data_IF_257174203596
#
_entry.id   IF_257174203596
#
_cell.length_a   1.000
_cell.length_b   1.000
_cell.length_c   1.000
_cell.angle_alpha   90.00
_cell.angle_beta   90.00
_cell.angle_gamma   90.00
#
_symmetry.space_group_name_H-M   'P 1'
#
loop_
_entity.id
_entity.type
_entity.pdbx_description
1 polymer ?
#
# COMPACT_ATOMS: atom_id res chain seq x y z
N UNK A 1 -1.92 -44.09 -8.39
CA UNK A 1 -2.20 -42.41 -8.26
C UNK A 1 -2.12 -42.68 -6.52
N UNK A 2 -1.00 -42.56 -5.23
CA UNK A 2 -1.27 -42.47 -4.11
C UNK A 2 -1.77 -41.21 -4.03
N UNK A 3 -2.84 -41.67 -2.72
CA UNK A 3 -3.68 -40.53 -2.21
C UNK A 3 -2.42 -39.41 -1.88
N UNK A 4 -1.59 -39.06 -1.25
CA UNK A 4 -0.40 -38.42 -1.17
C UNK A 4 0.18 -37.57 -1.94
N UNK A 5 0.08 -38.17 -2.96
CA UNK A 5 0.56 -37.23 -4.35
C UNK A 5 -0.77 -36.67 -5.24
N UNK A 6 -1.53 -36.72 -4.49
CA UNK A 6 -2.94 -35.90 -5.42
C UNK A 6 -3.26 -34.60 -4.12
N UNK A 7 -2.80 -34.93 -2.57
CA UNK A 7 -3.31 -34.13 -1.66
C UNK A 7 -1.74 -33.10 -1.94
N UNK A 8 -0.37 -33.60 -2.03
CA UNK A 8 0.67 -32.55 -2.30
C UNK A 8 0.19 -31.68 -4.19
N UNK A 9 -0.24 -32.13 -4.87
CA UNK A 9 -0.64 -31.60 -5.91
C UNK A 9 -1.92 -30.54 -5.93
N UNK A 10 -2.92 -31.08 -4.81
CA UNK A 10 -3.78 -29.77 -4.56
C UNK A 10 -3.31 -28.56 -3.81
N UNK A 11 -2.46 -28.79 -2.88
CA UNK A 11 -1.45 -27.74 -2.19
C UNK A 11 -0.72 -27.28 -3.02
N UNK A 12 0.33 -27.73 -3.82
CA UNK A 12 0.67 -26.77 -4.61
C UNK A 12 -0.11 -25.54 -5.84
N UNK A 13 -1.30 -26.73 -6.06
CA UNK A 13 -2.15 -25.55 -6.99
C UNK A 13 -2.78 -24.90 -6.44
N UNK A 14 -3.39 -24.70 -5.29
CA UNK A 14 -3.85 -24.01 -4.01
C UNK A 14 -2.51 -22.36 -3.80
N UNK A 15 -1.56 -23.27 -3.37
CA UNK A 15 -0.05 -22.52 -3.39
C UNK A 15 -0.03 -21.96 -4.38
N UNK A 16 -0.26 -22.05 -5.62
CA UNK A 16 0.28 -21.20 -6.75
C UNK A 16 -0.67 -20.39 -6.95
N UNK A 17 -2.10 -20.42 -6.64
CA UNK A 17 -3.06 -19.71 -7.36
C UNK A 17 -3.37 -18.90 -6.35
N UNK A 18 -2.74 -18.94 -5.36
CA UNK A 18 -3.07 -17.45 -4.64
C UNK A 18 -1.58 -16.96 -4.57
N UNK A 19 -0.64 -17.47 -5.31
CA UNK A 19 0.55 -16.23 -5.36
C UNK A 19 0.16 -15.49 -6.65
N UNK A 20 -0.65 -16.34 -7.67
CA UNK A 20 -0.94 -15.69 -9.30
C UNK A 20 -2.02 -14.78 -8.85
N UNK A 21 -2.31 -14.64 -8.06
CA UNK A 21 -3.69 -13.81 -7.81
C UNK A 21 -2.64 -12.53 -7.44
N UNK A 22 -1.75 -12.38 -6.55
CA UNK A 22 -1.15 -11.43 -6.55
C UNK A 22 0.09 -10.61 -8.00
N UNK A 23 0.32 -11.48 -8.88
CA UNK A 23 0.59 -11.33 -10.07
C UNK A 23 -0.33 -9.90 -11.25
N UNK A 24 -0.40 -9.03 -10.96
CA UNK A 24 -1.52 -8.25 -11.78
C UNK A 24 -0.74 -7.35 -12.85
N UNK A 25 -1.38 -7.32 -13.88
CA UNK A 25 -0.65 -6.83 -15.05
C UNK A 25 -1.36 -5.53 -15.77
N UNK A 26 -0.42 -4.39 -15.39
CA UNK A 26 -1.50 -3.40 -15.80
C UNK A 26 -2.22 -3.40 -17.60
N UNK A 27 -3.78 -2.84 -17.70
CA UNK A 27 -3.85 -2.96 -18.67
C UNK A 27 -4.20 -1.29 -18.91
N UNK A 28 -4.98 -0.43 -19.95
CA UNK A 28 -5.03 0.79 -20.47
C UNK A 28 -6.28 1.27 -19.35
N UNK A 29 -6.97 0.10 -18.64
CA UNK A 29 -8.23 1.01 -18.00
C UNK A 29 -8.07 1.13 -16.63
N UNK A 30 -6.78 0.38 -15.68
CA UNK A 30 -6.32 -0.02 -14.65
C UNK A 30 -5.07 -0.20 -14.41
N UNK A 31 -4.49 0.52 -13.56
CA UNK A 31 -3.30 -0.08 -12.92
C UNK A 31 -2.86 -1.86 -13.25
N UNK A 32 -3.64 -2.37 -12.08
CA UNK A 32 -3.56 -3.45 -12.14
C UNK A 32 -5.00 -4.34 -12.94
N UNK A 33 -4.80 -4.12 -14.82
CA UNK A 33 -6.19 -4.81 -15.24
C UNK A 33 -7.09 -5.39 -14.71
N UNK A 34 -7.56 -5.08 -13.61
CA UNK A 34 -8.98 -5.63 -12.90
C UNK A 34 -10.27 -4.78 -13.36
N UNK A 35 -10.23 -3.51 -13.73
CA UNK A 35 -11.47 -2.22 -14.23
C UNK A 35 -11.51 -3.28 -15.40
N UNK A 36 -13.49 -3.36 -15.32
CA UNK A 36 -13.51 -3.41 -16.95
C UNK A 36 -14.69 -2.39 -17.44
N UNK A 37 -14.40 -0.90 -18.20
CA UNK A 37 -15.86 -0.49 -17.64
C UNK A 37 -16.77 -0.92 -18.70
N UNK A 38 -18.27 -0.13 -18.59
CA UNK A 38 -18.86 -0.16 -19.55
C UNK A 38 -19.31 1.02 -19.88
N UNK A 39 -19.19 1.21 -21.35
CA UNK A 39 -19.70 2.53 -21.62
C UNK A 39 -20.70 3.16 -21.60
N UNK A 40 -20.90 4.22 -21.51
CA UNK A 40 -20.36 5.61 -21.00
C UNK A 40 -20.62 5.13 -19.53
N UNK A 41 -19.23 5.20 -18.93
CA UNK A 41 -18.91 5.21 -17.62
C UNK A 41 -19.93 6.08 -16.68
N UNK A 42 -20.58 5.80 -15.82
CA UNK A 42 -21.56 6.21 -15.10
C UNK A 42 -20.62 6.96 -13.90
N UNK A 43 -20.77 8.15 -13.28
CA UNK A 43 -19.81 9.14 -12.77
C UNK A 43 -18.63 9.68 -13.29
N UNK A 44 -18.29 9.40 -14.32
CA UNK A 44 -16.95 10.32 -14.89
C UNK A 44 -16.85 10.97 -14.92
N UNK A 45 -17.72 11.64 -14.91
CA UNK A 45 -18.06 13.18 -15.47
C UNK A 45 -19.04 14.03 -14.28
N UNK A 46 -18.66 15.55 -14.27
CA UNK A 46 -19.37 15.95 -12.99
C UNK A 46 -20.65 16.22 -13.51
N UNK A 47 -21.40 15.82 -12.46
CA UNK A 47 -22.97 16.47 -13.07
C UNK A 47 -23.40 17.79 -13.42
N UNK A 48 -23.15 18.75 -12.99
CA UNK A 48 -22.99 20.28 -13.14
C UNK A 48 -22.54 20.46 -14.36
N UNK A 49 -21.34 20.11 -14.29
CA UNK A 49 -20.29 20.88 -15.89
C UNK A 49 -20.40 20.43 -17.27
N UNK A 50 -20.56 18.74 -17.16
CA UNK A 50 -20.71 18.29 -18.11
C UNK A 50 -21.42 18.87 -19.27
N UNK A 51 -22.26 19.38 -19.30
CA UNK A 51 -23.36 19.39 -20.51
C UNK A 51 -22.88 21.15 -20.75
N UNK A 52 -22.64 22.07 -20.13
CA UNK A 52 -22.52 23.43 -20.03
C UNK A 52 -21.35 24.27 -20.82
N UNK A 53 -20.10 23.11 -20.16
CA UNK A 53 -18.88 23.90 -20.54
C UNK A 53 -18.21 23.75 -21.63
N UNK A 54 -17.03 24.40 -22.72
CA UNK A 54 -16.18 23.86 -23.42
C UNK A 54 -15.48 22.76 -23.14
N UNK A 55 -15.09 22.94 -22.23
CA UNK A 55 -14.24 21.32 -20.99
C UNK A 55 -14.91 20.58 -20.13
N UNK A 56 -15.41 19.40 -20.20
CA UNK A 56 -15.86 18.82 -18.93
C UNK A 56 -14.78 18.82 -18.31
N UNK A 57 -15.41 18.27 -17.29
CA UNK A 57 -14.68 18.15 -15.97
C UNK A 57 -14.92 16.78 -15.39
N UNK A 58 -13.90 16.34 -14.09
CA UNK A 58 -14.45 15.35 -13.36
C UNK A 58 -14.96 15.68 -12.56
N UNK A 59 -15.86 14.94 -11.62
CA UNK A 59 -16.22 15.23 -10.35
C UNK A 59 -15.58 15.95 -9.12
N UNK A 60 -16.47 17.15 -8.89
CA UNK A 60 -15.80 18.16 -7.60
C UNK A 60 -16.44 19.39 -7.68
N UNK A 61 -15.80 19.58 -6.03
CA UNK A 61 -16.27 21.28 -5.42
C UNK A 61 -15.44 22.33 -6.47
N UNK A 62 -16.26 22.44 -7.74
CA UNK A 62 -15.71 23.26 -8.89
C UNK A 62 -16.28 24.79 -8.49
N UNK A 63 -17.04 24.93 -7.46
CA UNK A 63 -17.56 26.71 -7.35
C UNK A 63 -17.32 26.76 -5.71
N UNK A 64 -17.15 28.11 -5.51
CA UNK A 64 -17.15 28.73 -4.44
C UNK A 64 -18.31 29.93 -4.07
N UNK A 65 -18.97 29.19 -3.28
CA UNK A 65 -20.22 30.53 -2.74
C UNK A 65 -21.16 30.65 -3.79
N UNK A 66 -21.39 31.74 -4.36
CA UNK A 66 -21.81 32.06 -5.39
C UNK A 66 -21.28 32.01 -7.08
N UNK A 67 -20.19 31.87 -6.89
CA UNK A 67 -18.91 31.85 -8.33
C UNK A 67 -18.62 30.69 -8.59
N UNK A 68 -19.41 30.44 -9.87
CA UNK A 68 -19.47 29.54 -10.36
C UNK A 68 -18.35 29.01 -10.90
N UNK A 69 -17.44 28.22 -11.21
CA UNK A 69 -16.43 27.04 -11.39
C UNK A 69 -14.89 28.17 -10.57
N UNK A 70 -15.15 28.82 -9.72
CA UNK A 70 -14.05 30.15 -8.70
C UNK A 70 -12.99 28.99 -8.25
N UNK A 71 -12.96 27.46 -8.19
CA UNK A 71 -12.27 27.05 -7.62
C UNK A 71 -11.42 26.17 -8.66
N UNK A 72 -12.36 25.88 -9.58
CA UNK A 72 -11.65 25.52 -11.56
C UNK A 72 -10.71 26.56 -11.55
N UNK A 73 -10.97 27.57 -11.67
CA UNK A 73 -9.94 28.34 -12.43
C UNK A 73 -9.03 28.65 -11.23
N UNK A 74 -8.83 28.69 -10.62
CA UNK A 74 -8.10 28.72 -9.06
C UNK A 74 -6.78 27.45 -9.02
N UNK A 75 -7.47 26.02 -9.43
CA UNK A 75 -6.96 25.04 -9.44
C UNK A 75 -5.94 24.66 -11.20
N UNK A 76 -6.82 25.54 -11.95
CA UNK A 76 -6.47 25.45 -13.31
C UNK A 76 -5.44 26.78 -13.16
N UNK A 77 -5.21 27.90 -12.98
CA UNK A 77 -3.96 29.06 -12.97
C UNK A 77 -3.14 28.62 -11.80
N UNK A 78 -3.06 27.54 -10.97
CA UNK A 78 -1.94 27.48 -9.83
C UNK A 78 -1.23 26.03 -10.08
N UNK A 79 -2.53 25.05 -10.03
CA UNK A 79 -1.54 23.53 -10.41
C UNK A 79 -1.66 23.20 -11.52
N UNK A 80 -2.73 23.17 -12.46
CA UNK A 80 -2.86 22.23 -13.62
C UNK A 80 -4.30 22.17 -14.11
N UNK A 81 -3.97 21.31 -14.95
CA UNK A 81 -5.57 20.77 -15.63
C UNK A 81 -6.08 19.27 -15.44
N UNK A 82 -7.08 18.61 -16.16
CA UNK A 82 -7.40 17.99 -16.22
C UNK A 82 -7.49 17.31 -17.70
N UNK A 83 -6.42 16.36 -18.19
CA UNK A 83 -7.07 15.59 -19.04
C UNK A 83 -8.08 14.55 -19.57
N UNK A 84 -8.64 14.16 -21.04
CA UNK A 84 -9.08 12.94 -20.69
C UNK A 84 -8.94 11.48 -21.28
N UNK A 85 -9.19 10.63 -20.75
CA UNK A 85 -8.17 9.60 -21.06
C UNK A 85 -9.05 8.60 -22.04
N UNK A 86 -8.54 8.02 -23.40
CA UNK A 86 -9.24 7.49 -24.56
C UNK A 86 -8.95 6.35 -25.04
N UNK A 87 -9.73 5.62 -25.03
CA UNK A 87 -9.10 4.26 -25.51
C UNK A 87 -9.32 4.19 -27.19
N UNK A 88 -8.97 3.23 -27.38
CA UNK A 88 -8.30 2.81 -29.48
C UNK A 88 -9.89 2.88 -29.89
N UNK A 89 -11.30 3.15 -29.14
CA UNK A 89 -12.44 3.32 -29.96
C UNK A 89 -13.03 5.24 -29.79
N UNK A 90 -12.06 5.64 -29.07
CA UNK A 90 -12.32 7.09 -28.49
C UNK A 90 -13.34 6.94 -27.64
N UNK A 91 -13.55 6.32 -26.74
CA UNK A 91 -14.23 5.89 -26.05
C UNK A 91 -14.00 6.26 -24.60
N UNK A 92 -13.99 7.34 -23.97
CA UNK A 92 -13.20 8.09 -22.52
C UNK A 92 -13.73 6.99 -21.35
N UNK A 93 -12.55 6.88 -20.53
CA UNK A 93 -12.35 5.99 -19.18
C UNK A 93 -11.97 6.80 -17.97
N UNK A 94 -11.44 7.87 -18.47
CA UNK A 94 -10.54 8.31 -17.03
C UNK A 94 -10.07 10.37 -17.37
N UNK A 95 -9.43 9.72 -16.07
CA UNK A 95 -8.71 11.37 -15.95
C UNK A 95 -7.37 11.78 -15.73
N UNK A 96 -6.78 12.48 -16.29
CA UNK A 96 -5.24 12.61 -15.68
C UNK A 96 -4.79 14.31 -15.31
N UNK A 97 -4.33 14.40 -14.34
CA UNK A 97 -3.78 15.62 -13.65
C UNK A 97 -2.64 16.13 -14.59
N UNK A 98 -2.73 17.15 -15.49
CA UNK A 98 -1.77 17.79 -15.85
C UNK A 98 -1.17 18.96 -15.49
N UNK A 99 -0.29 18.61 -14.37
CA UNK A 99 0.60 20.06 -13.82
C UNK A 99 1.03 20.99 -14.92
N UNK A 100 1.32 22.51 -14.64
CA UNK A 100 2.12 23.57 -15.19
C UNK A 100 3.65 23.43 -14.97
N UNK A 101 4.34 22.36 -14.32
CA UNK A 101 5.15 22.06 -13.69
C UNK A 101 5.57 20.72 -13.91
N UNK A 102 6.91 20.48 -14.54
CA UNK A 102 7.52 18.58 -14.47
C UNK A 102 7.27 18.69 -13.03
N UNK A 103 7.47 19.19 -11.89
CA UNK A 103 7.82 19.00 -10.00
C UNK A 103 6.83 20.25 -9.44
N UNK A 104 5.14 19.78 -9.52
CA UNK A 104 4.30 20.45 -8.88
C UNK A 104 4.88 20.84 -7.47
N UNK A 105 4.21 21.38 -6.89
CA UNK A 105 3.59 21.63 -5.36
C UNK A 105 2.74 22.26 -4.87
N UNK A 106 1.81 21.21 -4.82
CA UNK A 106 0.49 21.08 -4.57
C UNK A 106 0.21 21.63 -3.16
N UNK A 107 0.04 22.80 -2.80
CA UNK A 107 -1.20 23.51 -1.41
C UNK A 107 -2.33 23.11 -1.87
N UNK A 108 -3.18 22.13 -0.75
CA UNK A 108 -4.47 21.87 -1.24
C UNK A 108 -5.12 22.69 -0.10
N UNK A 109 -5.21 23.92 -0.22
CA UNK A 109 -6.46 24.47 0.57
C UNK A 109 -7.77 24.65 0.22
N UNK A 110 -7.94 23.16 -0.67
CA UNK A 110 -9.50 22.82 -1.05
C UNK A 110 -9.67 21.59 -1.57
N UNK A 111 -10.14 20.49 -1.24
CA UNK A 111 -10.40 19.23 -1.74
C UNK A 111 -11.55 19.41 -2.71
N UNK A 112 -11.14 20.16 -3.83
CA UNK A 112 -11.74 20.41 -4.99
C UNK A 112 -12.54 19.30 -6.36
N UNK A 113 -11.32 18.36 -5.84
CA UNK A 113 -11.20 16.93 -6.82
C UNK A 113 -12.43 15.89 -5.94
N UNK A 114 -12.98 15.40 -6.40
CA UNK A 114 -13.46 14.09 -5.58
C UNK A 114 -13.30 12.99 -6.32
N UNK A 115 -12.38 12.73 -7.14
CA UNK A 115 -12.28 11.68 -7.89
C UNK A 115 -13.44 10.90 -8.87
N UNK A 116 -13.46 10.16 -9.28
CA UNK A 116 -14.44 9.63 -10.46
C UNK A 116 -14.57 8.21 -10.55
N UNK A 117 -15.59 7.86 -11.26
CA UNK A 117 -15.67 5.99 -11.19
C UNK A 117 -14.39 5.54 -12.57
N UNK A 118 -13.67 6.27 -12.82
CA UNK A 118 -12.74 5.97 -14.04
C UNK A 118 -11.61 5.81 -13.33
N UNK A 119 -10.60 5.77 -14.37
CA UNK A 119 -9.16 5.78 -13.99
C UNK A 119 -8.25 6.93 -14.28
N UNK A 120 -8.34 7.43 -12.54
CA UNK A 120 -7.55 8.71 -11.89
C UNK A 120 -6.29 8.91 -11.64
N UNK A 121 -5.49 9.49 -12.48
CA UNK A 121 -4.25 9.66 -12.67
C UNK A 121 -3.34 11.01 -11.70
N UNK A 122 -2.67 11.04 -10.66
CA UNK A 122 -2.41 12.03 -10.07
C UNK A 122 -1.03 11.84 -10.01
N UNK A 123 0.22 12.37 -10.63
CA UNK A 123 1.47 12.45 -10.63
C UNK A 123 1.76 13.96 -10.69
N UNK A 124 2.77 14.25 -9.46
CA UNK A 124 3.12 15.83 -9.17
C UNK A 124 4.67 15.68 -9.70
N UNK A 125 4.86 14.82 -10.87
CA UNK A 125 6.59 14.68 -11.37
C UNK A 125 7.69 14.22 -10.07
N UNK A 126 8.57 13.43 -10.52
CA UNK A 126 9.83 12.92 -9.42
C UNK A 126 10.23 13.83 -8.23
N UNK A 127 10.04 15.26 -8.40
CA UNK A 127 10.61 15.88 -6.68
C UNK A 127 9.25 16.60 -6.37
N UNK A 128 7.48 15.97 -6.93
CA UNK A 128 6.39 16.66 -6.94
C UNK A 128 6.02 16.45 -5.10
N UNK A 129 5.40 17.63 -4.74
CA UNK A 129 4.90 17.96 -2.89
C UNK A 129 3.47 18.19 -3.11
N UNK A 130 3.42 17.61 -1.50
CA UNK A 130 1.77 18.09 -1.62
C UNK A 130 1.67 18.89 0.31
N UNK A 131 1.37 19.84 0.52
CA UNK A 131 1.02 20.62 1.80
C UNK A 131 -0.01 20.48 1.88
N UNK A 132 -0.60 20.48 3.53
CA UNK A 132 -2.20 20.69 3.71
C UNK A 132 -1.53 20.69 5.21
N UNK A 133 -2.59 21.98 5.62
CA UNK A 133 -3.01 21.76 7.26
C UNK A 133 -4.74 21.54 6.54
N UNK A 134 -4.90 20.64 6.99
CA UNK A 134 -6.37 20.14 7.85
C UNK A 134 -7.00 19.64 6.75
N UNK A 135 -8.19 18.49 6.97
CA UNK A 135 -9.18 17.52 6.39
C UNK A 135 -9.67 17.17 5.11
N UNK A 136 -8.59 17.82 4.24
CA UNK A 136 -9.21 18.32 2.85
C UNK A 136 -8.01 17.54 1.04
N UNK A 137 -6.98 16.62 1.62
CA UNK A 137 -6.08 16.89 0.75
C UNK A 137 -7.02 16.39 -1.32
N UNK A 138 -7.50 15.36 -1.02
CA UNK A 138 -7.78 14.92 -1.86
C UNK A 138 -9.27 14.64 -2.68
N UNK A 139 -10.40 14.71 -0.95
CA UNK A 139 -11.93 14.05 -1.24
C UNK A 139 -11.67 12.75 -1.07
N UNK A 140 -12.18 12.10 -2.32
CA UNK A 140 -12.28 10.52 -2.67
C UNK A 140 -10.69 10.74 -3.77
N UNK A 141 -10.16 11.67 -4.30
CA UNK A 141 -9.05 11.81 -5.10
C UNK A 141 -8.54 10.58 -6.23
N UNK A 142 -7.45 10.17 -6.05
CA UNK A 142 -7.11 9.45 -7.60
C UNK A 142 -7.07 8.09 -7.17
N UNK A 143 -7.06 7.48 -8.59
CA UNK A 143 -6.61 5.61 -8.28
C UNK A 143 -5.22 5.51 -8.20
N UNK A 144 -4.47 6.46 -9.03
CA UNK A 144 -2.92 6.58 -8.67
C UNK A 144 -2.51 7.59 -8.27
N UNK A 145 -2.02 7.83 -6.94
CA UNK A 145 -1.14 8.56 -6.72
C UNK A 145 0.44 8.71 -6.54
N UNK A 146 0.87 9.20 -6.85
CA UNK A 146 2.41 9.57 -7.42
C UNK A 146 3.15 11.05 -6.34
N UNK A 147 3.62 11.15 -5.82
CA UNK A 147 4.59 12.48 -5.43
C UNK A 147 5.85 11.65 -4.30
N UNK A 148 6.90 13.09 -4.42
CA UNK A 148 8.03 12.63 -3.07
C UNK A 148 7.53 13.09 -1.58
N UNK A 149 7.28 14.21 -1.93
CA UNK A 149 7.34 14.63 0.09
C UNK A 149 5.91 15.45 0.15
N UNK A 150 5.29 14.81 1.18
CA UNK A 150 4.73 15.35 1.87
C UNK A 150 4.67 15.93 3.36
N UNK A 151 4.35 16.96 3.83
CA UNK A 151 4.81 17.16 5.33
C UNK A 151 3.61 17.29 6.18
N UNK A 152 2.16 17.92 5.76
CA UNK A 152 1.13 17.17 6.38
C UNK A 152 -0.08 16.82 4.99
N UNK A 153 -0.74 15.96 5.37
CA UNK A 153 -1.48 15.60 4.05
C UNK A 153 -2.69 14.71 5.06
N UNK A 154 -4.00 15.00 5.00
CA UNK A 154 -5.12 13.61 5.04
C UNK A 154 -5.27 12.98 3.05
N UNK A 155 -5.17 12.32 2.93
CA UNK A 155 -5.47 11.85 1.56
C UNK A 155 -6.18 10.45 1.41
N UNK A 156 -7.48 10.74 0.60
CA UNK A 156 -8.31 9.42 0.62
C UNK A 156 -8.25 9.41 -1.31
N UNK A 157 -8.33 7.96 -1.84
CA UNK A 157 -8.20 7.46 -2.90
C UNK A 157 -9.61 6.78 -3.39
N UNK A 158 -9.84 7.40 -4.74
CA UNK A 158 -11.19 7.46 -5.07
C UNK A 158 -12.09 5.76 -5.70
N UNK A 159 -11.57 4.89 -5.49
CA UNK A 159 -11.94 3.89 -6.45
C UNK A 159 -11.62 2.55 -5.42
N UNK A 160 -11.65 1.29 -6.05
CA UNK A 160 -11.44 0.14 -5.94
C UNK A 160 -10.24 -0.01 -6.68
N UNK A 161 -9.23 -0.54 -5.64
CA UNK A 161 -7.70 -1.14 -6.77
C UNK A 161 -7.29 0.09 -6.67
N UNK A 162 -6.52 0.83 -5.10
CA UNK A 162 -5.94 2.20 -5.75
C UNK A 162 -4.13 2.02 -5.59
N UNK A 163 -3.38 2.43 -6.24
CA UNK A 163 -1.67 2.45 -6.20
C UNK A 163 -1.38 3.56 -5.74
N UNK A 164 -0.77 4.12 -4.16
CA UNK A 164 -0.06 5.25 -4.32
C UNK A 164 0.99 5.12 -3.91
N UNK A 165 2.17 6.17 -4.85
CA UNK A 165 3.69 6.17 -4.42
C UNK A 165 4.26 7.45 -4.04
N UNK A 166 4.96 6.92 -2.51
CA UNK A 166 5.37 8.22 -1.67
C UNK A 166 6.71 7.94 -1.74
N UNK A 167 7.52 8.79 -1.89
CA UNK A 167 9.12 8.82 -1.93
C UNK A 167 9.84 7.77 -2.75
N UNK A 168 8.91 7.14 -3.69
CA UNK A 168 9.50 6.53 -4.68
C UNK A 168 10.21 7.01 -6.22
N UNK A 169 9.75 8.02 -6.55
CA UNK A 169 9.77 8.39 -7.71
C UNK A 169 11.06 9.23 -8.55
N UNK A 170 12.01 9.66 -7.24
CA UNK A 170 13.32 9.72 -7.66
C UNK A 170 14.01 8.42 -7.23
N UNK A 171 14.13 7.41 -8.16
CA UNK A 171 15.50 7.39 -8.77
C UNK A 171 15.63 5.76 -7.48
N UNK A 172 14.95 4.67 -7.92
CA UNK A 172 14.92 3.44 -6.75
C UNK A 172 16.06 2.69 -6.62
N UNK A 173 17.35 2.98 -7.32
CA UNK A 173 18.12 2.17 -7.70
C UNK A 173 19.48 2.58 -6.98
N UNK A 174 19.46 3.97 -6.31
CA UNK A 174 20.87 4.83 -6.24
C UNK A 174 20.72 4.81 -4.17
N UNK A 175 21.56 4.68 -3.74
CA UNK A 175 20.84 4.03 -2.63
C UNK A 175 21.93 5.58 -2.34
N UNK A 176 22.99 6.15 -2.78
CA UNK A 176 23.35 7.78 -2.11
C UNK A 176 21.99 9.06 -1.94
N UNK A 177 20.64 8.32 -2.62
CA UNK A 177 19.90 9.63 -2.52
C UNK A 177 18.83 8.70 -1.48
N UNK A 178 18.99 7.41 -0.80
CA UNK A 178 18.31 7.17 0.33
C UNK A 178 18.91 8.35 0.82
N UNK A 179 17.86 9.19 1.98
CA UNK A 179 18.07 10.27 2.91
C UNK A 179 18.97 10.08 3.62
N UNK A 180 20.43 10.57 3.75
CA UNK A 180 21.19 9.69 4.58
C UNK A 180 21.45 10.45 5.39
N UNK A 181 20.83 11.45 5.99
CA UNK A 181 20.38 12.40 7.27
C UNK A 181 19.28 11.82 8.15
N UNK A 182 19.04 10.96 7.59
CA UNK A 182 17.78 10.71 8.47
C UNK A 182 16.45 11.23 8.42
N UNK A 183 16.07 12.08 7.18
CA UNK A 183 14.88 12.54 7.17
C UNK A 183 13.90 12.14 6.42
N UNK A 184 12.62 12.76 6.84
CA UNK A 184 11.69 11.86 6.69
C UNK A 184 10.77 12.89 5.37
N UNK A 185 10.59 11.63 3.51
CA UNK A 185 9.88 12.37 2.90
C UNK A 185 7.96 12.68 2.90
N UNK A 186 7.94 11.98 4.35
CA UNK A 186 6.25 11.77 4.50
C UNK A 186 5.87 12.16 5.93
N UNK A 187 6.06 13.13 6.58
CA UNK A 187 6.19 13.71 8.22
C UNK A 187 4.90 13.54 9.01
N UNK A 188 3.63 14.25 9.09
CA UNK A 188 2.71 14.30 9.53
C UNK A 188 1.21 13.94 9.08
N UNK A 189 0.93 12.75 8.51
CA UNK A 189 0.12 12.30 7.34
C UNK A 189 -0.40 11.06 7.29
N UNK A 190 -1.78 11.01 7.18
CA UNK A 190 -2.74 10.18 6.42
C UNK A 190 -3.21 9.22 4.66
N UNK A 191 -2.95 8.24 4.51
CA UNK A 191 -3.47 8.11 3.50
C UNK A 191 -4.33 6.44 3.60
N UNK A 192 -5.77 6.65 3.16
CA UNK A 192 -6.66 6.18 3.55
C UNK A 192 -7.21 5.82 1.75
N UNK A 193 -6.79 4.13 1.27
CA UNK A 193 -7.17 3.67 0.31
C UNK A 193 -8.55 3.17 0.51
N UNK A 194 -9.54 2.85 -0.31
CA UNK A 194 -10.69 2.88 -0.33
C UNK A 194 -10.82 1.02 -1.01
N UNK A 195 -11.71 0.55 -0.35
CA UNK A 195 -12.04 -1.15 -0.54
C UNK A 195 -11.33 -1.83 -2.03
N UNK A 196 -10.75 -2.98 -1.90
CA UNK A 196 -9.69 -2.87 -3.03
C UNK A 196 -9.03 -4.27 -2.89
N UNK A 197 -8.02 -4.09 -3.68
CA UNK A 197 -6.61 -4.64 -3.69
C UNK A 197 -5.53 -3.66 -4.12
N UNK A 198 -5.19 -2.65 -2.95
CA UNK A 198 -4.34 -2.13 -2.80
C UNK A 198 -3.06 -1.91 -3.32
N UNK A 199 -2.06 -0.96 -3.50
CA UNK A 199 -0.92 -1.07 -3.10
C UNK A 199 -0.35 0.23 -2.74
N UNK A 200 0.34 -0.28 -1.44
CA UNK A 200 1.07 1.12 -0.87
C UNK A 200 2.31 1.10 -1.02
N UNK A 201 3.12 1.78 -1.81
CA UNK A 201 4.47 2.38 -1.46
C UNK A 201 5.02 3.87 -0.67
N UNK A 202 5.51 3.56 0.65
CA UNK A 202 5.77 4.29 1.27
C UNK A 202 7.27 4.35 1.82
N UNK A 203 8.26 5.74 0.80
CA UNK A 203 9.86 5.82 1.25
C UNK A 203 9.82 6.96 2.37
N UNK A 204 11.20 6.46 3.56
CA UNK A 204 11.11 7.91 3.81
C UNK A 204 10.00 8.56 4.62
N UNK A 205 9.08 7.65 5.58
CA UNK A 205 7.86 7.65 6.36
C UNK A 205 8.45 8.18 8.19
N UNK A 206 7.83 9.58 8.28
CA UNK A 206 7.76 10.09 10.28
C UNK A 206 6.40 9.42 10.74
N UNK A 207 5.96 10.43 11.07
CA UNK A 207 4.49 10.23 11.85
C UNK A 207 3.60 9.91 10.95
N UNK A 208 2.79 8.32 10.73
CA UNK A 208 1.77 8.66 9.58
C UNK A 208 0.99 7.44 10.04
N UNK A 209 -0.04 7.62 9.02
CA UNK A 209 -1.15 6.00 9.27
C UNK A 209 -1.31 6.14 7.94
N UNK A 210 -1.59 4.83 7.20
CA UNK A 210 -1.53 3.89 6.08
C UNK A 210 -2.67 3.27 6.71
N UNK A 211 -4.19 3.26 5.99
CA UNK A 211 -4.80 2.59 5.73
C UNK A 211 -5.33 1.70 4.68
N UNK A 212 -5.45 0.48 4.47
CA UNK A 212 -5.51 0.10 3.11
C UNK A 212 -6.90 -0.72 2.80
N UNK A 213 -8.03 -0.03 3.35
CA UNK A 213 -9.54 -0.47 2.65
C UNK A 213 -10.25 -0.51 3.58
N UNK A 214 -9.88 -0.10 5.15
CA UNK A 214 -11.37 -0.02 6.00
C UNK A 214 -12.46 1.22 5.77
N UNK A 215 -13.48 0.18 6.44
CA UNK A 215 -15.21 0.64 5.90
C UNK A 215 -14.79 1.93 5.99
N UNK A 216 -15.96 2.65 5.29
CA UNK A 216 -16.86 3.94 5.59
C UNK A 216 -15.54 5.14 5.23
N UNK A 217 -14.99 5.24 4.67
CA UNK A 217 -13.92 5.80 3.41
C UNK A 217 -12.71 6.34 4.16
N UNK A 218 -12.21 4.93 4.93
CA UNK A 218 -11.06 4.61 5.47
C UNK A 218 -10.99 5.36 7.57
N UNK A 219 -12.71 4.33 7.75
CA UNK A 219 -12.31 4.44 9.28
C UNK A 219 -11.88 2.99 9.91
N UNK A 220 -10.78 3.47 10.69
CA UNK A 220 -10.74 2.62 11.42
C UNK A 220 -11.19 1.68 12.85
N UNK A 221 -13.18 2.06 12.73
CA UNK A 221 -13.67 1.69 13.35
C UNK A 221 -14.41 0.96 12.48
N UNK A 222 -14.49 0.25 11.50
CA UNK A 222 -15.56 -0.01 10.28
C UNK A 222 -14.82 -1.33 9.38
N UNK A 223 -14.74 -2.04 9.16
CA UNK A 223 -14.43 -2.64 8.36
C UNK A 223 -15.50 -2.80 6.74
N UNK A 224 -14.47 -2.54 5.30
CA UNK A 224 -15.67 -2.48 4.06
C UNK A 224 -15.68 -4.34 3.81
N UNK A 225 -16.62 -4.75 3.94
CA UNK A 225 -16.70 -5.98 3.29
C UNK A 225 -16.32 -5.74 1.86
N UNK A 226 -16.40 -5.04 0.93
CA UNK A 226 -15.97 -5.09 -0.26
C UNK A 226 -14.47 -5.20 -0.17
N UNK A 227 -13.74 -5.07 0.81
CA UNK A 227 -11.98 -4.92 0.43
C UNK A 227 -11.23 -6.25 0.32
N UNK A 228 -10.34 -6.23 -0.32
CA UNK A 228 -9.34 -7.30 -0.39
C UNK A 228 -7.91 -7.32 -0.35
N UNK A 229 -7.38 -7.93 -1.18
CA UNK A 229 -5.90 -8.59 -0.62
C UNK A 229 -5.01 -7.00 -0.64
N UNK A 230 -4.86 -6.38 -0.03
CA UNK A 230 -3.53 -5.49 0.07
C UNK A 230 -2.31 -5.48 0.12
N UNK A 231 -1.34 -4.55 -0.21
CA UNK A 231 0.13 -4.83 -0.04
C UNK A 231 0.25 -3.17 0.41
N UNK A 232 0.98 -3.22 1.24
CA UNK A 232 1.93 -2.36 1.86
C UNK A 232 3.82 -2.25 1.72
N UNK A 233 4.19 -1.66 0.69
CA UNK A 233 5.94 -1.95 0.99
C UNK A 233 6.80 -0.51 1.26
N UNK A 234 7.14 -0.25 3.02
CA UNK A 234 7.79 0.66 3.85
C UNK A 234 9.20 0.69 3.94
N UNK A 235 10.08 1.87 3.06
CA UNK A 235 10.82 1.51 2.80
C UNK A 235 12.08 2.51 3.48
N UNK A 236 13.10 2.67 3.74
CA UNK A 236 14.15 4.34 3.93
C UNK A 236 13.73 4.50 5.74
N UNK A 237 13.57 5.18 6.27
CA UNK A 237 13.59 6.07 7.16
C UNK A 237 12.30 5.84 7.53
N UNK A 238 11.60 5.08 8.41
CA UNK A 238 10.24 4.50 8.80
C UNK A 238 10.12 4.86 10.33
N UNK A 239 9.37 5.82 10.79
CA UNK A 239 9.55 5.76 12.37
C UNK A 239 7.88 6.41 12.42
N UNK A 240 7.34 5.77 14.06
CA UNK A 240 6.07 5.81 14.72
C UNK A 240 5.33 5.69 13.37
N UNK A 241 4.59 4.93 12.79
CA UNK A 241 3.40 4.42 12.12
C UNK A 241 2.62 3.90 11.99
N UNK A 242 1.35 4.21 12.02
CA UNK A 242 0.47 2.84 12.15
C UNK A 242 -0.20 2.25 10.70
N UNK A 243 -0.64 1.05 10.12
CA UNK A 243 -0.78 0.35 9.18
C UNK A 243 -2.07 -0.17 9.92
N UNK A 244 -3.25 0.06 8.72
CA UNK A 244 -4.26 -1.03 8.88
C UNK A 244 -4.75 -1.65 7.60
N UNK A 245 -4.91 -2.84 7.92
CA UNK A 245 -5.26 -3.58 6.43
C UNK A 245 -6.23 -3.34 5.84
N UNK A 246 -7.32 -4.37 6.59
CA UNK A 246 -8.63 -3.97 6.48
C UNK A 246 -9.58 -5.70 6.11
N UNK A 247 -10.44 -5.79 5.16
CA UNK A 247 -10.75 -7.40 5.10
C UNK A 247 -10.09 -7.61 4.20
N UNK A 248 -9.49 -8.90 3.81
CA UNK A 248 -8.79 -9.44 2.82
C UNK A 248 -7.08 -10.50 3.50
N UNK A 249 -6.57 -10.63 2.73
CA UNK A 249 -5.06 -11.62 2.85
C UNK A 249 -4.33 -10.30 2.91
N UNK A 250 -3.94 -9.41 3.98
CA UNK A 250 -2.94 -8.35 3.70
C UNK A 250 -1.70 -8.42 3.87
N UNK A 251 -0.75 -7.92 3.25
CA UNK A 251 0.74 -7.97 3.68
C UNK A 251 1.12 -6.87 3.75
N UNK A 252 1.98 -6.54 4.78
CA UNK A 252 2.89 -5.86 5.45
C UNK A 252 4.31 -6.00 5.10
N UNK A 253 5.26 -5.34 4.10
CA UNK A 253 6.40 -5.26 3.98
C UNK A 253 7.27 -4.00 4.36
N UNK A 254 8.03 -4.57 6.15
CA UNK A 254 9.00 -3.78 6.27
C UNK A 254 10.72 -3.92 6.13
N UNK A 255 11.02 -3.10 5.54
CA UNK A 255 12.59 -2.83 5.38
C UNK A 255 13.19 -2.09 6.48
N UNK A 256 12.95 -2.77 7.96
CA UNK A 256 13.33 -2.02 9.23
C UNK A 256 15.10 -2.02 8.76
N UNK A 257 16.14 -2.68 8.35
CA UNK A 257 17.05 -2.15 8.28
C UNK A 257 17.62 -1.13 7.79
N UNK A 258 16.63 -0.43 6.14
CA UNK A 258 17.28 1.02 5.70
C UNK A 258 16.66 1.87 6.49
N UNK A 259 16.65 1.90 7.76
CA UNK A 259 16.27 3.24 8.74
C UNK A 259 18.36 3.39 9.20
N UNK A 260 17.97 4.71 9.01
CA UNK A 260 19.35 5.72 9.38
C UNK A 260 18.96 6.26 11.59
N UNK A 261 18.55 5.38 12.23
CA UNK A 261 18.66 5.29 13.59
C UNK A 261 19.31 6.28 14.42
N UNK A 262 19.17 7.75 14.34
CA UNK A 262 19.83 8.49 15.36
C UNK A 262 19.49 8.37 16.91
N UNK A 263 18.26 8.17 17.26
CA UNK A 263 17.97 8.52 18.35
C UNK A 263 17.01 6.86 18.83
N UNK A 264 16.33 6.84 20.25
CA UNK A 264 15.45 6.00 20.76
C UNK A 264 14.31 6.11 20.02
N UNK A 265 13.04 5.53 19.09
CA UNK A 265 11.93 6.18 18.65
C UNK A 265 10.83 5.17 19.17
N UNK A 266 9.74 5.43 18.96
CA UNK A 266 8.48 4.80 19.21
C UNK A 266 7.97 4.01 18.10
N UNK A 267 8.05 2.51 17.96
CA UNK A 267 8.12 1.57 17.17
C UNK A 267 6.66 1.58 17.07
N UNK A 268 6.49 1.44 15.62
CA UNK A 268 5.29 0.98 14.64
C UNK A 268 3.99 0.37 15.41
N UNK A 269 2.77 0.87 14.54
CA UNK A 269 1.03 -0.47 15.03
C UNK A 269 1.17 -0.78 13.72
N UNK A 270 1.30 -2.49 13.78
CA UNK A 270 0.35 -3.14 12.68
C UNK A 270 -0.75 -3.38 13.00
N UNK A 271 -2.00 -3.76 12.04
CA UNK A 271 -3.43 -4.42 12.43
C UNK A 271 -3.51 -5.10 11.06
N UNK A 272 -3.79 -5.96 10.93
CA UNK A 272 -4.46 -6.83 10.00
C UNK A 272 -5.61 -6.37 9.27
N UNK A 273 -6.67 -5.44 10.58
CA UNK A 273 -7.70 -4.89 10.38
C UNK A 273 -7.73 -3.79 10.53
N UNK A 274 -9.28 -3.27 11.30
CA UNK A 274 -9.34 -1.75 11.92
C UNK A 274 -7.94 -1.96 13.06
N UNK A 275 -8.36 -0.42 13.40
CA UNK A 275 -7.68 0.05 14.52
C UNK A 275 -8.30 0.24 15.64
N UNK A 276 -9.46 0.11 15.78
CA UNK A 276 -10.48 0.48 16.93
C UNK A 276 -11.92 -0.46 16.87
N UNK A 277 -12.19 -0.97 18.16
CA UNK A 277 -14.06 -1.58 18.16
C UNK A 277 -13.56 -2.50 17.90
N UNK A 278 -15.24 -2.66 17.21
CA UNK A 278 -15.06 -3.91 16.65
C UNK A 278 -14.10 -4.59 15.02
N UNK A 279 -13.72 -3.38 14.33
CA UNK A 279 -13.13 -3.64 13.55
C UNK A 279 -11.81 -4.04 13.31
N UNK A 280 -11.21 -4.30 15.04
CA UNK A 280 -9.59 -4.70 15.26
C UNK A 280 -9.74 -6.56 15.21
N UNK A 281 -11.00 -6.52 15.49
CA UNK A 281 -10.54 -8.87 15.23
C UNK A 281 -11.94 -8.79 13.85
N UNK A 282 -12.77 -7.92 13.02
CA UNK A 282 -13.63 -8.02 12.82
C UNK A 282 -13.17 -8.65 10.81
N UNK A 283 -12.16 -8.61 10.85
CA UNK A 283 -11.56 -8.78 9.29
C UNK A 283 -11.62 -10.23 8.87
N UNK A 284 -11.65 -10.26 7.99
CA UNK A 284 -12.23 -12.50 7.25
C UNK A 284 -10.51 -13.14 7.08
N UNK A 285 -9.32 -12.73 6.20
CA UNK A 285 -8.49 -12.94 6.12
C UNK A 285 -7.17 -13.84 7.43
N UNK A 286 -6.25 -13.99 6.00
CA UNK A 286 -4.95 -14.26 7.21
C UNK A 286 -3.98 -13.11 6.53
N UNK A 287 -3.42 -12.25 7.58
CA UNK A 287 -2.43 -11.73 7.69
C UNK A 287 -1.53 -11.06 7.62
N UNK A 288 -0.50 -10.67 6.90
CA UNK A 288 1.31 -11.09 6.94
C UNK A 288 1.90 -9.70 7.11
N UNK A 289 2.46 -10.12 8.14
CA UNK A 289 3.96 -8.89 8.55
C UNK A 289 5.16 -9.89 7.91
N UNK A 290 5.60 -9.18 6.63
CA UNK A 290 7.16 -9.51 6.53
C UNK A 290 8.40 -8.48 6.65
N UNK A 291 8.94 -8.48 7.76
CA UNK A 291 10.13 -8.00 8.38
C UNK A 291 11.17 -8.16 7.19
N UNK A 292 11.66 -8.23 6.51
CA UNK A 292 13.08 -7.88 5.38
C UNK A 292 14.00 -7.56 6.05
N UNK A 293 14.37 -8.39 6.59
CA UNK A 293 15.72 -8.22 7.44
C UNK A 293 16.28 -10.03 6.74
N UNK A 294 17.95 -9.96 7.43
CA UNK A 294 18.25 -11.48 7.25
C UNK A 294 17.87 -12.59 7.86
N UNK A 295 17.46 -13.45 7.00
CA UNK A 295 17.15 -14.98 7.04
C UNK A 295 17.75 -15.67 7.85
N UNK A 296 19.06 -15.57 8.77
CA UNK A 296 19.82 -16.13 9.68
C UNK A 296 19.68 -15.47 10.94
N UNK A 297 19.12 -14.25 11.16
CA UNK A 297 18.24 -13.23 11.95
C UNK A 297 17.35 -14.21 13.09
N UNK A 298 18.03 -14.56 14.23
CA UNK A 298 17.46 -15.61 15.44
C UNK A 298 16.47 -15.08 16.08
N UNK A 299 15.54 -16.10 15.96
CA UNK A 299 13.79 -15.68 16.77
C UNK A 299 13.76 -15.99 18.14
N UNK A 300 13.54 -15.23 19.17
CA UNK A 300 13.16 -15.68 20.54
C UNK A 300 11.99 -15.11 21.23
N UNK A 301 11.69 -15.93 22.03
CA UNK A 301 10.11 -15.60 22.49
C UNK A 301 10.30 -15.70 24.28
N UNK A 302 9.70 -14.58 24.53
CA UNK A 302 9.57 -14.17 26.58
C UNK A 302 10.20 -13.16 26.40
N UNK A 303 10.86 -12.64 27.98
CA UNK A 303 11.03 -11.57 28.58
C UNK A 303 12.90 -11.23 28.34
N UNK A 304 13.43 -10.51 27.97
CA UNK A 304 14.94 -10.32 28.29
C UNK A 304 15.71 -9.26 27.74
N UNK A 305 17.01 -9.38 27.93
CA UNK A 305 17.34 -8.33 26.63
C UNK A 305 18.47 -9.01 25.14
N UNK A 306 17.38 -8.19 24.41
CA UNK A 306 17.39 -8.22 22.74
C UNK A 306 18.55 -7.99 22.74
N UNK A 307 19.50 -8.94 22.01
CA UNK A 307 21.15 -9.42 21.21
C UNK A 307 20.50 -8.96 19.94
N UNK A 308 22.26 -8.75 19.37
CA UNK A 308 22.35 -8.18 17.88
C UNK A 308 22.04 -9.85 17.15
N UNK A 309 21.50 -9.04 15.43
CA UNK A 309 20.96 -9.83 15.22
C UNK A 309 19.22 -10.88 15.37
N UNK A 310 19.06 -10.31 16.45
CA UNK A 310 17.75 -11.15 17.09
C UNK A 310 16.76 -10.32 16.89
N UNK A 311 15.15 -11.36 16.30
CA UNK A 311 14.01 -10.87 16.54
C UNK A 311 13.24 -11.35 17.95
N UNK A 312 12.48 -10.80 18.81
CA UNK A 312 12.02 -11.09 19.90
C UNK A 312 10.33 -11.48 19.63
N UNK A 313 9.89 -11.96 19.74
CA UNK A 313 8.16 -12.11 20.68
C UNK A 313 8.81 -11.98 21.99
N UNK A 314 8.05 -10.35 22.63
CA UNK A 314 8.66 -9.89 24.14
C UNK A 314 7.29 -10.73 24.80
N UNK A 315 5.93 -10.34 24.23
CA UNK A 315 4.68 -10.74 24.87
C UNK A 315 2.76 -10.24 24.75
N UNK A 316 2.34 -11.25 24.56
CA UNK A 316 0.99 -10.75 24.58
C UNK A 316 0.61 -9.38 25.79
N UNK A 317 -0.50 -8.56 25.35
CA UNK A 317 -0.88 -7.47 26.07
C UNK A 317 -2.67 -7.35 26.03
N UNK A 318 -2.93 -7.45 27.07
CA UNK A 318 -4.51 -7.82 27.28
C UNK A 318 -5.11 -6.48 28.28
N UNK A 319 -3.81 -5.79 28.25
CA UNK A 319 -4.44 -4.29 28.89
C UNK A 319 -5.01 -3.26 27.75
N UNK A 320 -5.88 -2.39 27.72
CA UNK A 320 -6.54 -1.07 26.42
C UNK A 320 -5.53 0.03 26.79
N UNK A 321 -5.04 0.33 25.89
CA UNK A 321 -4.39 1.57 26.17
C UNK A 321 -4.76 2.51 24.34
N UNK A 322 -5.00 3.26 24.39
CA UNK A 322 -5.68 4.09 23.09
C UNK A 322 -4.06 5.11 23.32
N UNK A 323 -4.54 5.63 22.22
CA UNK A 323 -3.52 7.36 21.83
C UNK A 323 -4.32 8.25 21.52
N UNK A 324 -4.72 9.25 23.24
CA UNK A 324 -5.75 9.93 23.35
C UNK A 324 -5.16 11.29 22.45
N UNK A 325 -4.57 11.60 21.79
CA UNK A 325 -4.59 12.97 20.51
C UNK A 325 -5.33 12.10 19.27
N UNK A 326 -5.78 10.99 18.93
CA UNK A 326 -6.16 10.32 18.07
C UNK A 326 -7.38 9.82 18.24
N UNK A 327 -7.49 9.74 19.23
CA UNK A 327 -9.35 9.22 19.80
C UNK A 327 -10.93 10.00 19.02
N UNK A 328 -10.39 11.32 19.16
CA UNK A 328 -11.39 11.87 18.54
C UNK A 328 -11.80 11.61 17.33
N UNK A 329 -10.74 11.42 16.47
CA UNK A 329 -10.73 11.23 15.16
C UNK A 329 -10.07 9.79 14.14
N UNK A 330 -12.14 9.55 14.02
CA UNK A 330 -12.34 8.56 13.35
C UNK A 330 -12.12 7.80 12.19
N UNK A 331 -10.86 8.58 11.66
CA UNK A 331 -9.56 7.95 10.43
C UNK A 331 -8.27 7.70 10.99
N UNK A 332 -7.76 8.37 11.90
CA UNK A 332 -6.42 8.24 12.93
C UNK A 332 -6.51 7.55 14.16
N UNK A 333 -7.95 7.09 14.59
CA UNK A 333 -7.88 6.47 16.01
C UNK A 333 -7.46 5.21 15.98
N UNK A 334 -6.66 4.68 17.09
CA UNK A 334 -5.90 3.39 17.24
C UNK A 334 -6.12 3.22 18.46
N UNK A 335 -5.99 1.89 19.19
CA UNK A 335 -5.64 1.34 20.50
C UNK A 335 -3.43 0.96 19.98
N UNK A 336 -2.91 1.52 21.34
CA UNK A 336 -1.58 0.69 21.33
C UNK A 336 -1.76 -0.47 22.16
N UNK A 337 -2.43 -0.94 22.83
CA UNK A 337 -2.40 -2.12 23.23
C UNK A 337 -4.08 -2.36 23.37
N UNK A 338 -4.72 -3.46 22.64
CA UNK A 338 -5.76 -3.49 21.69
C UNK A 338 -6.89 -4.28 22.88
N UNK A 339 -6.16 -4.60 24.44
CA UNK A 339 -7.46 -5.03 25.59
C UNK A 339 -7.51 -6.92 24.90
N UNK A 340 -8.29 -7.47 25.41
CA UNK A 340 -8.48 -8.80 25.11
C UNK A 340 -9.75 -8.94 24.35
N UNK A 341 -9.67 -10.10 23.07
CA UNK A 341 -10.90 -10.15 22.13
C UNK A 341 -11.79 -11.11 22.96
N UNK A 342 -13.23 -10.36 22.76
CA UNK A 342 -14.07 -11.71 23.50
C UNK A 342 -14.04 -12.43 22.47
N UNK A 343 -13.80 -13.76 22.99
CA UNK A 343 -14.05 -15.07 22.32
C UNK A 343 -12.96 -16.35 22.47
N UNK A 344 -12.22 -15.54 21.45
CA UNK A 344 -10.85 -16.78 21.55
C UNK A 344 -9.56 -15.90 22.74
N UNK A 345 -9.97 -15.22 23.02
CA UNK A 345 -8.96 -14.13 24.16
C UNK A 345 -7.45 -14.01 23.17
N UNK A 346 -7.35 -13.59 22.14
CA UNK A 346 -6.42 -12.37 21.02
C UNK A 346 -6.30 -11.58 21.63
N UNK A 347 -4.83 -11.27 21.76
CA UNK A 347 -4.44 -9.87 22.13
C UNK A 347 -3.35 -9.28 21.34
N UNK A 348 -2.84 -7.98 21.61
CA UNK A 348 -1.82 -7.37 21.07
C UNK A 348 -0.59 -8.00 21.23
N UNK A 349 0.50 -8.78 20.19
CA UNK A 349 1.64 -9.30 20.49
C UNK A 349 2.75 -8.03 20.16
N UNK A 350 3.73 -7.97 21.12
CA UNK A 350 5.08 -7.05 21.13
C UNK A 350 5.90 -7.50 20.27
N UNK A 351 6.62 -6.97 19.82
CA UNK A 351 7.78 -7.06 19.32
C UNK A 351 9.09 -6.74 19.18
N UNK A 352 10.23 -6.90 19.04
CA UNK A 352 11.77 -6.49 19.38
C UNK A 352 12.56 -6.76 17.97
N UNK A 353 12.92 -6.30 17.45
CA UNK A 353 14.08 -6.65 16.68
C UNK A 353 15.29 -5.42 16.68
N UNK A 354 16.85 -6.33 16.62
CA UNK A 354 17.89 -5.74 17.02
C UNK A 354 18.81 -5.87 15.50
N UNK A 355 19.28 -5.00 14.54
CA UNK A 355 20.22 -5.41 13.56
C UNK A 355 21.36 -6.36 14.50
N UNK A 356 22.08 -7.18 12.83
CA UNK A 356 22.89 -7.79 13.46
C UNK A 356 24.06 -6.80 13.80
N UNK A 357 24.33 -5.44 12.87
CA UNK A 357 25.71 -4.68 13.14
C UNK A 357 25.26 -3.19 13.95
N UNK A 358 24.11 -3.48 14.75
CA UNK A 358 23.16 -3.35 15.68
C UNK A 358 23.36 -1.48 15.28
N UNK A 359 23.20 -1.32 14.38
CA UNK A 359 22.80 -0.10 13.42
C UNK A 359 20.89 0.13 13.81
N UNK A 360 20.30 -0.86 14.26
CA UNK A 360 18.87 -0.50 14.13
C UNK A 360 18.24 -1.23 15.77
N UNK A 361 17.51 -0.74 16.34
CA UNK A 361 16.89 -1.21 17.43
C UNK A 361 15.50 -1.09 17.46
N UNK A 362 14.50 -1.62 16.82
CA UNK A 362 13.02 -1.06 17.04
C UNK A 362 12.53 -1.28 18.39
N UNK A 363 12.47 -0.71 18.96
CA UNK A 363 11.91 -0.88 20.84
C UNK A 363 10.43 -1.36 20.93
N UNK A 364 9.82 -1.95 21.07
CA UNK A 364 8.47 -2.25 21.45
C UNK A 364 7.46 -1.72 19.67
N UNK A 365 7.32 -2.79 18.73
CA UNK A 365 6.44 -2.44 18.08
C UNK A 365 5.01 -3.40 18.47
N UNK A 366 4.02 -3.24 18.03
CA UNK A 366 2.72 -3.66 18.22
C UNK A 366 2.19 -4.16 17.15
N UNK A 367 1.50 -5.54 17.05
CA UNK A 367 0.89 -6.22 16.44
C UNK A 367 -0.75 -6.81 16.63
N UNK A 368 -1.58 -6.29 16.57
CA UNK A 368 -2.83 -6.63 16.80
C UNK A 368 -3.52 -7.38 15.16
N UNK A 369 -4.36 -8.71 15.32
CA UNK A 369 -5.02 -9.32 14.67
C UNK A 369 -4.05 -9.71 13.09
N UNK A 370 -3.06 -10.13 13.31
CA UNK A 370 -1.84 -10.67 12.39
C UNK A 370 -1.62 -12.02 12.65
N UNK A 371 -1.93 -12.78 11.33
CA UNK A 371 -1.75 -14.22 11.84
C UNK A 371 -0.48 -14.67 11.61
N UNK A 372 0.27 -14.18 10.58
CA UNK A 372 1.51 -14.75 10.21
C UNK A 372 3.07 -13.57 10.21
N UNK A 373 4.01 -13.97 10.78
CA UNK A 373 5.29 -13.39 10.82
C UNK A 373 6.14 -13.87 9.60
N UNK A 374 6.77 -13.30 8.76
CA UNK A 374 7.97 -13.38 7.78
C UNK A 374 9.20 -13.14 8.27
N UNK A 375 10.47 -13.52 7.74
CA UNK A 375 11.65 -13.22 8.17
C UNK A 375 12.48 -13.35 7.24
N UNK A 376 12.70 -12.20 6.57
CA UNK A 376 13.59 -12.24 5.17
C UNK A 376 12.73 -12.13 4.22
N UNK A 377 13.11 -12.10 2.78
CA UNK A 377 12.49 -12.49 1.17
C UNK A 377 13.27 -13.59 0.40
N UNK A 378 12.83 -14.48 -0.08
CA UNK A 378 13.22 -15.13 -0.88
C UNK A 378 13.68 -16.52 -1.02
N UNK A 379 13.76 -17.45 -1.47
CA UNK A 379 14.21 -19.08 -1.11
C UNK A 379 14.59 -19.12 0.25
N UNK A 380 15.16 -18.47 1.12
CA UNK A 380 15.56 -18.59 2.42
C UNK A 380 14.34 -18.06 3.69
N UNK A 381 13.47 -17.34 3.31
CA UNK A 381 12.68 -16.68 4.38
C UNK A 381 12.50 -17.15 4.72
N UNK A 382 11.73 -17.22 6.17
CA UNK A 382 11.27 -17.96 7.04
C UNK A 382 9.22 -17.60 7.71
N UNK A 383 8.86 -18.37 7.94
CA UNK A 383 7.33 -18.08 7.88
C UNK A 383 7.15 -18.58 9.26
N UNK A 384 6.11 -17.63 10.16
CA UNK A 384 5.91 -18.38 11.48
C UNK A 384 4.36 -18.05 11.33
N UNK A 385 4.27 -19.06 12.26
CA UNK A 385 2.51 -18.09 12.80
C UNK A 385 2.97 -17.57 14.40
N UNK A 386 1.61 -17.23 14.51
CA UNK A 386 1.68 -15.86 15.37
C UNK A 386 0.27 -16.40 16.52
N UNK A 387 1.03 -17.16 17.74
CA UNK A 387 0.41 -17.39 18.64
C UNK A 387 0.09 -15.96 19.63
N UNK A 388 -0.85 -14.75 19.09
CA UNK A 388 -1.24 -13.85 19.85
C UNK A 388 -2.20 -14.49 21.30
N UNK A 389 -2.12 -15.48 21.77
CA UNK A 389 -3.07 -15.81 23.00
C UNK A 389 -2.25 -15.98 23.73
N UNK A 390 -1.03 -17.25 23.32
CA UNK A 390 0.16 -17.32 24.11
C UNK A 390 1.73 -16.55 23.80
N UNK A 391 1.65 -16.14 23.12
CA UNK A 391 2.82 -15.36 23.23
C UNK A 391 4.02 -15.80 22.93
N UNK A 392 3.86 -16.99 21.39
CA UNK A 392 4.71 -17.69 20.93
C UNK A 392 4.75 -17.29 18.93
N UNK A 393 5.85 -17.55 18.54
CA UNK A 393 6.16 -17.75 17.31
C UNK A 393 6.43 -19.70 16.61
N UNK A 394 5.50 -19.86 16.13
CA UNK A 394 5.52 -21.59 15.55
C UNK A 394 6.35 -20.90 14.14
N UNK A 395 7.30 -21.89 13.74
CA UNK A 395 7.89 -21.77 12.59
C UNK A 395 6.87 -22.95 11.79
N UNK A 396 5.97 -22.60 10.61
CA UNK A 396 5.56 -22.94 9.79
C UNK A 396 6.33 -23.18 8.65
N UNK A 397 7.36 -24.50 7.68
CA UNK A 397 7.70 -24.72 6.62
C UNK A 397 7.01 -24.74 5.55
N UNK A 398 5.20 -25.32 5.93
CA UNK A 398 4.63 -25.30 4.83
C UNK A 398 4.01 -24.31 4.35
N UNK A 399 3.93 -22.93 5.01
CA UNK A 399 3.50 -21.76 4.26
C UNK A 399 4.78 -21.33 3.37
N UNK A 400 3.96 -20.53 2.27
CA UNK A 400 5.22 -20.02 0.86
C UNK A 400 5.57 -19.16 2.01
N UNK A 401 7.28 -18.47 1.60
CA UNK A 401 7.59 -16.86 1.68
C UNK A 401 7.22 -16.48 0.77
N UNK A 402 6.64 -15.22 0.75
CA UNK A 402 6.64 -14.14 0.11
C UNK A 402 7.83 -13.35 -0.68
N UNK A 403 7.76 -13.22 -2.00
CA UNK A 403 9.50 -12.32 -2.56
C UNK A 403 8.57 -11.25 -2.33
N UNK A 404 9.75 -9.85 -2.68
CA UNK A 404 9.92 -8.61 -2.67
C UNK A 404 8.37 -8.42 -3.89
N UNK A 405 7.18 -7.13 -3.64
CA UNK A 405 6.74 -6.55 -4.21
C UNK A 405 7.22 -5.94 -5.71
N UNK A 406 6.75 -6.59 -6.54
CA UNK A 406 7.41 -5.67 -7.83
C UNK A 406 6.68 -3.86 -7.86
N UNK A 407 7.79 -3.37 -7.81
CA UNK A 407 7.29 -1.73 -7.84
C UNK A 407 6.79 -1.48 -9.47
N UNK A 408 5.97 -0.63 -9.02
CA UNK A 408 5.16 -0.51 -10.70
C UNK A 408 5.71 0.81 -11.16
N UNK A 409 7.30 1.01 -11.47
CA UNK A 409 8.12 2.19 -11.91
C UNK A 409 7.35 3.22 -13.04
N UNK A 410 6.96 2.58 -13.79
CA UNK A 410 5.57 3.17 -15.15
C UNK A 410 4.97 4.62 -14.58
N UNK A 411 4.60 4.28 -13.44
CA UNK A 411 3.86 5.93 -12.71
C UNK A 411 4.95 6.79 -11.78
N UNK A 412 5.84 6.54 -12.21
CA UNK A 412 6.94 7.65 -11.31
C UNK A 412 7.42 8.50 -12.67
N UNK A 413 7.47 7.99 -13.71
CA UNK A 413 8.15 8.95 -14.88
C UNK A 413 6.95 9.99 -15.40
N UNK A 414 7.89 11.39 -15.28
CA UNK A 414 6.98 12.44 -15.66
C UNK A 414 6.12 11.89 -16.81
N UNK A 415 4.74 12.70 -16.70
CA UNK A 415 4.40 12.20 -18.25
C UNK A 415 4.92 13.44 -18.79
N UNK A 416 5.53 13.85 -18.93
CA UNK A 416 6.15 14.57 -20.38
C UNK A 416 6.09 13.73 -21.55
N UNK A 417 5.29 13.83 -22.58
CA UNK A 417 5.36 13.30 -24.00
C UNK A 417 5.35 11.90 -24.37
N UNK A 418 4.11 11.35 -23.60
CA UNK A 418 3.37 10.41 -24.27
C UNK A 418 2.24 11.08 -25.19
N UNK A 419 2.61 11.91 -26.15
CA UNK A 419 1.85 12.12 -26.84
C UNK A 419 1.82 11.19 -28.01
N UNK A 420 1.27 9.82 -28.05
CA UNK A 420 0.87 9.05 -29.10
C UNK A 420 1.81 8.48 -29.69
N UNK A 421 3.14 7.67 -29.01
CA UNK A 421 3.81 6.63 -29.80
C UNK A 421 3.21 5.16 -29.90
N UNK A 422 2.46 5.09 -30.69
CA UNK A 422 2.06 3.32 -30.82
C UNK A 422 2.95 3.09 -31.61
N UNK A 423 4.24 3.12 -31.32
CA UNK A 423 5.23 2.14 -31.78
C UNK A 423 5.53 0.79 -31.23
N UNK A 424 4.48 -0.18 -31.75
CA UNK A 424 4.85 -1.68 -31.54
C UNK A 424 5.40 -2.70 -30.70
N UNK A 425 5.29 -2.84 -30.07
CA UNK A 425 5.47 -4.09 -28.78
C UNK A 425 6.12 -5.35 -29.07
N UNK A 426 6.18 -5.26 -30.43
CA UNK A 426 7.14 -6.56 -31.10
C UNK A 426 8.35 -7.00 -30.02
N UNK A 427 8.93 -6.68 -28.91
CA UNK A 427 9.62 -7.01 -28.85
C UNK A 427 9.46 -7.64 -27.16
N UNK A 428 8.15 -7.80 -26.47
CA UNK A 428 7.80 -8.80 -25.36
C UNK A 428 7.34 -9.41 -25.82
N UNK A 429 6.79 -10.10 -27.08
CA UNK A 429 6.31 -11.02 -27.83
C UNK A 429 7.25 -12.19 -28.23
N UNK A 430 8.66 -11.61 -28.48
CA UNK A 430 9.68 -12.10 -29.00
C UNK A 430 10.15 -12.56 -27.82
N UNK A 431 9.98 -11.89 -26.43
CA UNK A 431 11.47 -13.14 -25.10
C UNK A 431 9.81 -13.56 -24.53
N UNK A 432 8.87 -13.46 -24.81
CA UNK A 432 7.78 -14.42 -24.31
C UNK A 432 7.43 -15.96 -24.90
N UNK A 433 7.57 -15.86 -26.29
CA UNK A 433 8.39 -16.89 -27.16
C UNK A 433 9.28 -17.94 -26.74
N UNK A 434 10.34 -16.88 -26.07
CA UNK A 434 11.93 -17.47 -26.35
C UNK A 434 11.38 -18.24 -24.66
N UNK A 435 10.23 -17.83 -23.39
CA UNK A 435 10.61 -18.34 -22.34
C UNK A 435 9.34 -19.46 -22.26
N UNK A 436 8.44 -19.58 -23.38
CA UNK A 436 7.86 -21.17 -23.85
C UNK A 436 8.52 -22.24 -24.38
N UNK A 437 8.98 -21.92 -25.21
CA UNK A 437 10.18 -22.80 -26.13
C UNK A 437 11.40 -23.46 -25.09
N UNK A 438 11.28 -22.67 -23.68
CA UNK A 438 12.75 -22.89 -23.27
C UNK A 438 11.51 -24.39 -21.99
N UNK A 439 10.97 -24.02 -21.44
CA UNK A 439 10.07 -24.56 -20.89
C UNK A 439 9.42 -25.80 -21.31
N UNK A 440 8.71 -25.81 -22.41
CA UNK A 440 8.24 -27.31 -23.33
C UNK A 440 9.97 -27.77 -23.42
N UNK A 441 11.00 -27.89 -23.68
CA UNK A 441 12.48 -28.53 -23.24
C UNK A 441 12.65 -29.33 -22.59
N UNK A 442 12.65 -28.57 -21.47
CA UNK A 442 12.60 -28.78 -19.61
C UNK A 442 11.67 -29.98 -19.67
N UNK A 443 10.43 -29.72 -19.97
CA UNK A 443 9.05 -30.70 -19.90
C UNK A 443 9.63 -32.29 -20.54
N UNK A 444 10.27 -31.90 -21.87
CA UNK A 444 10.30 -33.06 -22.78
C UNK A 444 11.48 -33.74 -22.24
N UNK A 445 12.24 -33.03 -21.70
CA UNK A 445 13.90 -33.95 -21.15
C UNK A 445 13.40 -34.54 -19.40
N UNK A 446 12.36 -34.24 -19.00
CA UNK A 446 11.89 -34.76 -17.74
C UNK A 446 11.44 -36.15 -18.05
N UNK A 447 10.36 -35.64 -18.97
CA UNK A 447 9.78 -37.02 -19.81
C UNK A 447 10.31 -37.91 -20.15
N UNK A 448 11.34 -37.75 -20.69
CA UNK A 448 12.66 -38.52 -21.30
C UNK A 448 13.41 -39.40 -20.12
N UNK A 449 13.49 -39.05 -19.58
CA UNK A 449 14.74 -39.73 -18.10
C UNK A 449 13.53 -40.41 -16.89
N UNK A 450 12.53 -40.61 -16.92
CA UNK A 450 11.24 -40.80 -16.49
C UNK A 450 10.84 -42.31 -17.11
#
# INVERSE_FOLDING_TARGET
MSFTRIVLILLFVLAVSSYESMKVTPDQYSWNGKFKPTFPIEGLFDSKYNSDTDTPLPPGDWDWEDSSLANWRNFKDNLGNFTELFDENGDQFGWKLVTHETNADWDALGSYWEGSAGLNLAGLGPEGKIHSTGDTAFGSGPTVLSFLDAWSLDARTSTNDDLVLIGYCNNLDDPSKRSPDGKFHFQTATIHTLSGNDRVYVRDIGRAAIDLGNGNSGRTDTIDENDGDDIVAIHGNSYDFRMFGGNGNDVFFWYVDENNQEENWLGPNFFGSGGWGDALWGGDGTDRLVMVIPTDTTIVNGTGYTSKGTFRFVKVDGEFSSDQPTESDLYARYCVTCGTHEGDNRKTAIFEYRSEDESVFTAWFYVTNIEELQIGIGENAKVYEIDDVNGILNYNPDLIALEEPEFPTNYCKDVEDDTGSTTNDGNKVSEFIKSITFSMLIIQLILNLI
#
